data_IF_786908265829
#
_entry.id   IF_786908265829
#
_cell.length_a   1.000
_cell.length_b   1.000
_cell.length_c   1.000
_cell.angle_alpha   90.00
_cell.angle_beta   90.00
_cell.angle_gamma   90.00
#
_symmetry.space_group_name_H-M   'P 1'
#
loop_
_entity.id
_entity.type
_entity.pdbx_description
1 polymer ?
#
# COMPACT_ATOMS: atom_id res chain seq x y z
N UNK A 1 23.29 27.33 41.24
CA UNK A 1 22.59 26.09 40.83
C UNK A 1 22.95 26.13 39.33
N UNK A 2 22.82 24.27 38.83
CA UNK A 2 23.31 24.14 37.79
C UNK A 2 22.51 24.19 36.44
N UNK A 3 23.11 24.53 35.31
CA UNK A 3 22.48 24.92 34.53
C UNK A 3 22.09 23.60 33.88
N UNK A 4 21.38 24.17 32.70
CA UNK A 4 21.50 23.37 30.85
C UNK A 4 20.17 23.32 30.08
N UNK A 5 19.93 24.40 29.15
CA UNK A 5 19.32 24.56 28.37
C UNK A 5 19.68 23.52 27.14
N UNK A 6 18.87 22.63 26.77
CA UNK A 6 18.81 21.30 25.91
C UNK A 6 17.87 21.28 25.17
N UNK A 7 17.70 22.43 24.41
CA UNK A 7 16.36 21.98 23.27
C UNK A 7 17.11 21.33 22.17
N UNK A 8 16.95 19.80 23.01
CA UNK A 8 17.18 18.79 21.57
C UNK A 8 15.82 18.67 20.75
N UNK A 9 15.88 19.48 19.77
CA UNK A 9 14.94 19.13 18.98
C UNK A 9 15.36 18.60 17.51
N UNK A 10 15.69 17.58 17.09
CA UNK A 10 16.31 16.83 16.25
C UNK A 10 15.52 15.08 16.16
N UNK A 11 14.98 14.70 15.06
CA UNK A 11 14.73 13.63 15.22
C UNK A 11 12.89 13.43 15.12
N UNK A 12 12.48 14.24 14.04
CA UNK A 12 10.98 14.16 13.18
C UNK A 12 10.67 14.10 11.75
N UNK A 13 11.29 13.60 10.83
CA UNK A 13 11.34 14.44 9.31
C UNK A 13 11.15 12.87 8.24
N UNK A 14 11.46 11.74 8.61
CA UNK A 14 10.74 10.40 8.52
C UNK A 14 9.80 10.18 7.74
N UNK A 15 8.92 10.35 8.83
CA UNK A 15 7.78 9.58 8.91
C UNK A 15 6.51 10.44 7.79
N UNK A 16 7.04 11.17 7.14
CA UNK A 16 5.71 12.96 6.10
C UNK A 16 5.39 11.52 5.19
N UNK A 17 6.75 11.29 4.63
CA UNK A 17 6.47 10.70 3.29
C UNK A 17 5.81 9.72 2.60
N UNK A 18 5.90 8.59 3.70
CA UNK A 18 5.14 7.37 3.36
C UNK A 18 3.38 7.82 3.70
N UNK A 19 3.48 8.54 4.48
CA UNK A 19 1.85 8.66 5.01
C UNK A 19 1.35 9.67 4.17
N UNK A 20 2.06 10.77 2.85
CA UNK A 20 1.57 10.98 2.37
C UNK A 20 0.74 9.93 1.26
N UNK A 21 1.80 9.25 0.61
CA UNK A 21 1.95 8.55 -0.14
C UNK A 21 0.84 7.57 -0.46
N UNK A 22 0.16 6.94 1.02
CA UNK A 22 -0.56 6.11 1.86
C UNK A 22 -2.23 7.34 1.25
N UNK A 23 -2.42 8.43 2.07
CA UNK A 23 -3.69 8.91 1.82
C UNK A 23 -3.50 8.80 -0.18
N UNK A 24 -2.48 9.08 -0.77
CA UNK A 24 -2.73 9.15 -2.37
C UNK A 24 -3.66 7.69 -3.23
N UNK A 25 -2.93 6.70 -2.48
CA UNK A 25 -3.25 5.48 -2.42
C UNK A 25 -4.75 5.06 -2.36
N UNK A 26 -4.77 5.48 -0.83
CA UNK A 26 -6.58 4.92 0.08
C UNK A 26 -7.16 6.07 -0.91
N UNK A 27 -6.63 7.38 -1.57
CA UNK A 27 -7.79 7.96 -2.45
C UNK A 27 -8.38 7.52 -3.46
N UNK A 28 -7.11 7.08 -4.20
CA UNK A 28 -7.56 6.68 -5.18
C UNK A 28 -8.21 5.24 -5.14
N UNK A 29 -7.98 4.49 -4.34
CA UNK A 29 -8.76 3.35 -3.36
C UNK A 29 -10.50 3.11 -3.57
N UNK A 30 -10.78 4.69 -2.89
CA UNK A 30 -12.31 5.09 -2.53
C UNK A 30 -13.04 4.94 -4.46
N UNK A 31 -12.08 4.82 -5.11
CA UNK A 31 -13.69 4.64 -6.21
C UNK A 31 -13.07 3.35 -7.10
N UNK A 32 -12.61 2.43 -6.25
CA UNK A 32 -12.59 0.88 -7.00
C UNK A 32 -13.96 0.38 -6.22
N UNK A 33 -14.40 -0.38 -6.62
CA UNK A 33 -15.28 -1.66 -6.52
C UNK A 33 -15.23 -2.93 -6.57
N UNK A 34 -15.73 -4.14 -6.07
CA UNK A 34 -15.81 -5.33 -5.74
C UNK A 34 -14.90 -6.05 -5.89
N UNK A 35 -14.03 -6.88 -6.41
CA UNK A 35 -12.89 -7.42 -6.24
C UNK A 35 -11.89 -6.53 -6.36
N UNK A 36 -11.84 -5.45 -7.29
CA UNK A 36 -10.73 -4.43 -6.93
C UNK A 36 -10.17 -4.08 -5.60
N UNK A 37 -11.62 -3.65 -5.14
CA UNK A 37 -11.31 -2.80 -3.54
C UNK A 37 -10.68 -4.23 -2.47
N UNK A 38 -11.26 -5.23 -2.73
CA UNK A 38 -10.57 -6.60 -2.17
C UNK A 38 -9.14 -7.03 -2.27
N UNK A 39 -8.75 -7.07 -3.52
CA UNK A 39 -7.78 -7.24 -4.37
C UNK A 39 -7.00 -6.04 -3.28
N UNK A 40 -7.18 -4.98 -3.38
CA UNK A 40 -6.18 -3.38 -2.85
C UNK A 40 -6.42 -3.27 -1.08
N UNK A 41 -7.38 -3.95 -0.61
CA UNK A 41 -7.66 -3.96 1.19
C UNK A 41 -6.52 -5.13 1.61
N UNK A 42 -6.54 -6.17 0.63
CA UNK A 42 -5.45 -7.31 0.90
C UNK A 42 -4.42 -7.13 0.83
N UNK A 43 -4.07 -6.85 -0.02
CA UNK A 43 -2.60 -6.35 -0.69
C UNK A 43 -2.05 -5.27 0.58
N UNK A 44 -2.62 -4.21 0.92
CA UNK A 44 -2.22 -2.89 1.04
C UNK A 44 -1.22 -2.94 2.00
N UNK A 45 -1.78 -3.68 3.60
CA UNK A 45 -0.66 -4.64 4.70
C UNK A 45 0.57 -4.86 4.20
N UNK A 46 0.29 -6.00 3.14
CA UNK A 46 2.24 -6.19 2.93
C UNK A 46 2.77 -5.62 1.88
N UNK A 47 2.38 -4.70 1.65
CA UNK A 47 2.96 -3.70 1.00
C UNK A 47 3.98 -2.91 1.84
N UNK A 48 5.34 -3.08 1.37
CA UNK A 48 6.71 -2.11 1.92
C UNK A 48 6.99 -0.86 1.11
N UNK A 49 7.14 0.25 1.44
CA UNK A 49 7.19 1.30 1.06
C UNK A 49 8.70 1.61 0.71
N UNK A 50 9.13 1.42 -0.83
CA UNK A 50 10.17 1.69 -1.32
C UNK A 50 11.04 0.52 -2.01
N UNK A 51 10.11 -1.03 -1.41
CA UNK A 51 10.74 -1.99 -1.79
C UNK A 51 9.68 -2.14 -3.15
N UNK A 52 10.34 -1.48 -4.66
CA UNK A 52 8.89 -2.03 -5.53
C UNK A 52 8.92 -2.92 -6.18
N UNK A 53 9.97 -4.33 -6.08
CA UNK A 53 10.06 -5.58 -6.80
C UNK A 53 9.66 -6.46 -5.82
N UNK A 54 9.85 -6.49 -4.70
CA UNK A 54 9.49 -7.26 -3.46
C UNK A 54 7.92 -6.76 -3.55
N UNK A 55 7.24 -5.90 -3.62
CA UNK A 55 5.97 -5.25 -3.58
C UNK A 55 5.08 -6.33 -4.46
N UNK A 56 5.99 -6.26 -5.90
CA UNK A 56 5.17 -7.17 -7.09
C UNK A 56 4.93 -8.40 -7.02
N UNK A 57 6.11 -9.02 -5.88
CA UNK A 57 6.17 -10.40 -5.65
C UNK A 57 4.69 -10.70 -4.95
N UNK A 58 4.42 -9.75 -3.92
CA UNK A 58 3.95 -9.90 -2.64
C UNK A 58 2.35 -9.30 -3.39
N UNK A 59 2.16 -8.82 -4.38
CA UNK A 59 0.73 -8.64 -4.66
C UNK A 59 0.75 -9.80 -5.39
N UNK A 60 1.24 -10.67 -6.91
CA UNK A 60 0.89 -11.46 -7.42
C UNK A 60 0.50 -12.80 -6.32
N UNK A 61 1.65 -12.90 -5.59
CA UNK A 61 0.94 -14.06 -4.33
C UNK A 61 0.37 -13.76 -3.71
N UNK A 62 -0.42 -13.05 -3.04
CA UNK A 62 -1.46 -12.46 -2.61
C UNK A 62 -2.84 -12.26 -3.55
N UNK A 63 -3.01 -12.09 -4.93
CA UNK A 63 -4.21 -12.08 -5.48
C UNK A 63 -4.14 -14.13 -5.65
N UNK A 64 -3.04 -14.65 -6.26
CA UNK A 64 -2.93 -16.48 -6.66
C UNK A 64 -3.80 -16.51 -5.30
N UNK A 65 -3.16 -16.52 -3.76
CA UNK A 65 -3.79 -16.93 -2.89
C UNK A 65 -5.29 -16.78 -2.55
N UNK A 66 -6.06 -15.37 -3.36
CA UNK A 66 -7.19 -15.18 -3.29
C UNK A 66 -8.09 -15.78 -4.22
N UNK A 67 -7.31 -15.84 -5.35
CA UNK A 67 -8.06 -16.98 -6.46
C UNK A 67 -8.00 -18.47 -5.77
N UNK A 68 -6.84 -18.84 -5.44
CA UNK A 68 -6.98 -20.36 -4.88
C UNK A 68 -8.09 -20.52 -3.53
N UNK A 69 -7.91 -19.65 -3.13
CA UNK A 69 -9.43 -19.99 -1.82
C UNK A 69 -11.19 -19.03 -1.92
N UNK A 70 -11.25 -18.82 -3.82
CA UNK A 70 -12.29 -18.46 -4.21
C UNK A 70 -13.49 -16.87 -3.82
N UNK A 71 -12.28 -16.25 -3.26
CA UNK A 71 -12.25 -15.04 -2.52
C UNK A 71 -12.52 -13.65 -3.69
N UNK A 72 -11.74 -14.18 -4.64
CA UNK A 72 -11.84 -13.46 -6.09
C UNK A 72 -12.16 -14.40 -7.59
N UNK A 73 -13.07 -14.13 -8.64
CA UNK A 73 -12.88 -15.21 -9.66
C UNK A 73 -11.45 -14.88 -10.43
N UNK A 74 -11.00 -15.91 -11.03
CA UNK A 74 -10.12 -16.06 -11.26
C UNK A 74 -10.42 -15.11 -13.16
N UNK A 75 -11.43 -15.60 -13.64
CA UNK A 75 -11.84 -14.68 -14.51
C UNK A 75 -12.02 -13.35 -14.38
N UNK A 76 -10.97 -12.43 -15.56
CA UNK A 76 -10.72 -10.85 -14.89
C UNK A 76 -9.65 -10.23 -14.15
N UNK A 77 -9.50 -11.14 -13.17
CA UNK A 77 -8.91 -11.19 -11.37
C UNK A 77 -7.70 -9.59 -12.52
N UNK A 78 -6.97 -10.42 -13.21
CA UNK A 78 -6.06 -9.37 -13.85
C UNK A 78 -6.12 -8.22 -14.11
N UNK A 79 -7.68 -7.86 -14.60
CA UNK A 79 -7.69 -6.53 -15.20
C UNK A 79 -8.44 -5.82 -13.68
N UNK A 80 -8.86 -6.68 -12.42
CA UNK A 80 -9.42 -5.88 -11.25
C UNK A 80 -7.78 -5.81 -10.59
N UNK A 81 -6.88 -6.72 -10.30
CA UNK A 81 -5.41 -6.24 -9.78
C UNK A 81 -5.03 -5.31 -10.30
N UNK A 82 -4.78 -5.05 -11.77
CA UNK A 82 -4.43 -4.04 -12.24
C UNK A 82 -4.99 -2.63 -11.77
N UNK A 83 -6.63 -2.72 -11.28
CA UNK A 83 -6.74 -1.01 -10.97
C UNK A 83 -6.74 -0.80 -9.39
N UNK A 84 -6.61 -1.95 -9.05
CA UNK A 84 -5.76 -1.81 -7.32
C UNK A 84 -4.36 -1.87 -6.89
N UNK A 85 -3.10 -2.51 -7.95
CA UNK A 85 -2.14 -1.98 -8.25
C UNK A 85 -1.72 -0.57 -8.93
N UNK A 86 -2.48 0.19 -9.29
CA UNK A 86 -2.35 1.38 -9.95
C UNK A 86 -2.50 2.07 -8.79
N UNK A 87 -3.24 2.36 -8.07
CA UNK A 87 -3.38 2.78 -6.92
C UNK A 87 -2.22 2.41 -5.54
N UNK A 88 -1.82 1.18 -5.77
CA UNK A 88 -1.01 1.09 -4.37
C UNK A 88 0.21 1.35 -5.13
N UNK A 89 0.48 1.78 -6.28
CA UNK A 89 1.83 2.49 -7.05
C UNK A 89 1.93 3.90 -6.34
N UNK A 90 0.69 4.82 -5.81
CA UNK A 90 1.15 6.02 -5.35
C UNK A 90 1.60 5.93 -4.13
N UNK A 91 1.91 4.80 -3.57
CA UNK A 91 2.45 5.22 -2.09
C UNK A 91 3.60 4.91 -1.80
N UNK A 92 4.11 4.78 -3.70
CA UNK A 92 6.08 5.02 -3.95
C UNK A 92 6.38 6.11 -4.98
N UNK A 93 5.20 6.92 -5.12
CA UNK A 93 5.12 8.34 -5.85
C UNK A 93 6.35 9.44 -5.46
#
# INVERSE_FOLDING_TARGET
MKTVTIFAFALAISATGAQAGWNEADACAAGLSGDSKLIYNRVKPKIVVGDKSGNEARIKSTVKDMVSKDEVAFIGVRGKAKQAVACLQKVNS
#
